data_IF_817577190815
#
_entry.id   IF_817577190815
#
_cell.length_a   1.000
_cell.length_b   1.000
_cell.length_c   1.000
_cell.angle_alpha   90.00
_cell.angle_beta   90.00
_cell.angle_gamma   90.00
#
_symmetry.space_group_name_H-M   'P 1'
#
loop_
_entity.id
_entity.type
_entity.pdbx_description
1 polymer ?
#
# COMPACT_ATOMS: atom_id res chain seq x y z
N UNK A 1 -10.55 5.91 -12.04
CA UNK A 1 -11.28 5.23 -10.94
C UNK A 1 -11.17 5.66 -9.33
N UNK A 2 -12.10 5.44 -8.55
CA UNK A 2 -11.54 6.24 -7.24
C UNK A 2 -11.44 4.87 -6.51
N UNK A 3 -10.24 4.76 -5.70
CA UNK A 3 -10.18 3.18 -5.23
C UNK A 3 -9.72 3.45 -3.69
N UNK A 4 -10.79 2.66 -3.02
CA UNK A 4 -10.99 2.67 -1.28
C UNK A 4 -9.82 1.32 -1.02
N UNK A 5 -8.77 1.76 -0.23
CA UNK A 5 -7.71 0.81 -0.03
C UNK A 5 -8.17 0.56 1.53
N UNK A 6 -8.23 -0.93 1.66
CA UNK A 6 -8.37 -0.81 3.17
C UNK A 6 -6.81 -2.20 3.57
N UNK A 7 -6.81 -1.08 4.92
CA UNK A 7 -5.06 -1.72 5.87
C UNK A 7 -5.62 -2.18 6.70
N UNK A 8 -4.49 -3.25 7.31
CA UNK A 8 -4.35 -4.43 7.90
C UNK A 8 -5.41 -4.08 9.30
N UNK A 9 -4.76 -2.77 10.08
CA UNK A 9 -6.17 -1.85 10.68
C UNK A 9 -7.35 -1.80 10.82
N UNK A 10 -7.75 -2.09 9.43
CA UNK A 10 -9.37 -2.19 8.68
C UNK A 10 -9.84 -0.46 8.56
N UNK A 11 -8.16 0.39 8.64
CA UNK A 11 -8.86 1.23 7.99
C UNK A 11 -8.82 1.96 6.43
N UNK A 12 -10.03 2.61 6.15
CA UNK A 12 -9.70 2.84 4.76
C UNK A 12 -8.92 4.08 4.00
N UNK A 13 -8.06 3.95 2.98
CA UNK A 13 -7.88 5.23 2.46
C UNK A 13 -8.25 5.50 1.16
N UNK A 14 -9.34 5.97 0.88
CA UNK A 14 -9.75 6.67 -0.66
C UNK A 14 -9.04 7.66 -1.31
N UNK A 15 -8.75 7.63 -2.53
CA UNK A 15 -8.22 8.29 -3.61
C UNK A 15 -9.10 8.59 -4.89
N UNK A 16 -8.99 10.16 -5.00
CA UNK A 16 -9.35 10.44 -6.20
C UNK A 16 -9.02 10.15 -7.92
N UNK A 17 -8.39 9.03 -7.82
CA UNK A 17 -7.68 8.60 -9.02
C UNK A 17 -6.36 6.96 -9.02
N UNK A 18 -6.21 6.50 -9.69
CA UNK A 18 -5.36 5.24 -9.84
C UNK A 18 -4.25 5.97 -8.44
N UNK A 19 -3.65 4.96 -7.43
CA UNK A 19 -2.75 5.29 -6.66
C UNK A 19 -1.62 4.14 -7.06
N UNK A 20 -0.63 4.48 -6.63
CA UNK A 20 0.78 3.66 -6.86
C UNK A 20 1.03 3.59 -4.50
N UNK A 21 1.96 2.41 -4.72
CA UNK A 21 2.32 1.92 -3.43
C UNK A 21 3.14 3.32 -2.67
N UNK A 22 3.62 3.92 -3.49
CA UNK A 22 4.42 5.13 -2.96
C UNK A 22 3.86 6.39 -2.59
N UNK A 23 2.51 6.50 -3.07
CA UNK A 23 1.85 7.73 -2.93
C UNK A 23 0.76 6.95 -1.68
N UNK A 24 0.52 5.66 -1.62
CA UNK A 24 -0.53 4.88 -0.46
C UNK A 24 0.41 5.14 0.43
N UNK A 25 1.15 4.42 0.57
CA UNK A 25 2.74 4.31 2.00
C UNK A 25 2.71 6.30 2.20
N UNK A 26 3.01 7.14 1.51
CA UNK A 26 3.02 8.73 1.57
C UNK A 26 1.98 9.07 2.43
N UNK A 27 0.78 8.82 2.33
CA UNK A 27 -0.84 9.17 2.49
C UNK A 27 -1.10 8.48 3.86
N UNK A 28 -0.56 7.54 4.49
CA UNK A 28 -0.25 6.89 6.14
C UNK A 28 0.69 7.62 6.05
N UNK A 29 1.95 7.72 5.88
CA UNK A 29 3.05 9.15 6.99
C UNK A 29 4.47 8.95 6.31
N UNK A 30 5.30 9.88 6.19
CA UNK A 30 6.50 10.24 5.77
C UNK A 30 7.45 9.04 6.19
N UNK A 31 7.54 8.56 7.71
CA UNK A 31 7.87 7.41 7.53
C UNK A 31 7.80 5.87 7.24
N UNK A 32 6.86 5.49 6.75
CA UNK A 32 6.30 4.83 6.02
C UNK A 32 6.63 4.60 4.86
N UNK A 33 6.66 5.48 4.13
CA UNK A 33 7.02 5.76 2.75
C UNK A 33 8.62 5.91 2.62
N UNK A 34 9.14 6.15 3.29
CA UNK A 34 10.49 6.22 3.18
C UNK A 34 11.26 4.62 3.97
N UNK A 35 10.04 3.71 4.53
CA UNK A 35 10.74 2.49 4.78
C UNK A 35 9.70 1.76 4.10
N UNK A 36 8.93 1.87 3.03
CA UNK A 36 7.84 1.05 2.10
C UNK A 36 9.51 0.09 1.17
N UNK A 37 8.91 -1.15 1.12
CA UNK A 37 10.09 -2.15 0.09
C UNK A 37 9.51 -2.37 -1.11
N UNK A 38 8.16 -3.14 -0.73
CA UNK A 38 6.94 -3.44 -1.30
C UNK A 38 6.05 -3.78 -0.97
N UNK A 39 5.25 -3.96 -1.50
CA UNK A 39 2.86 -4.50 -1.07
C UNK A 39 2.76 -5.89 -1.55
N UNK A 40 1.87 -5.92 -0.52
CA UNK A 40 1.14 -7.17 -1.07
C UNK A 40 -0.53 -6.37 -1.35
N UNK A 41 -1.05 -6.96 -2.61
CA UNK A 41 -2.12 -6.20 -3.34
C UNK A 41 -3.17 -7.31 -3.09
N UNK A 42 -4.19 -7.64 -2.25
CA UNK A 42 -5.20 -8.68 -2.29
C UNK A 42 -4.96 -10.37 -2.20
N UNK A 43 -3.76 -9.93 -1.48
CA UNK A 43 -2.42 -11.47 -1.31
C UNK A 43 -1.48 -11.61 -2.36
N UNK A 44 -1.42 -10.75 -3.41
CA UNK A 44 -0.32 -11.41 -4.42
C UNK A 44 0.73 -9.86 -3.51
N UNK A 45 2.00 -10.27 -3.95
CA UNK A 45 3.32 -9.55 -4.20
C UNK A 45 3.50 -8.48 -5.39
N UNK A 46 3.73 -7.13 -5.35
CA UNK A 46 3.34 -5.96 -5.93
C UNK A 46 4.93 -5.33 -5.46
N UNK A 47 4.87 -4.82 -6.60
CA UNK A 47 6.18 -3.41 -6.50
C UNK A 47 5.20 -1.79 -6.22
N UNK A 48 5.68 -1.37 -5.61
CA UNK A 48 5.50 -0.20 -5.36
C UNK A 48 5.04 0.78 -6.55
N UNK A 49 5.66 0.83 -7.70
CA UNK A 49 5.22 1.46 -8.82
C UNK A 49 4.27 0.59 -9.46
N UNK A 50 3.23 -0.19 -9.03
CA UNK A 50 2.43 -0.87 -9.24
C UNK A 50 0.85 -0.32 -9.12
N UNK A 51 0.02 -0.16 -10.21
CA UNK A 51 -1.22 1.15 -10.45
C UNK A 51 -2.45 0.17 -9.50
N UNK A 52 -3.11 0.71 -8.54
CA UNK A 52 -4.16 0.20 -7.80
C UNK A 52 -5.31 1.21 -8.73
N UNK A 53 -6.11 0.64 -9.37
CA UNK A 53 -7.11 1.17 -10.05
C UNK A 53 -8.61 1.08 -9.29
N UNK A 54 -8.72 -0.44 -8.68
CA UNK A 54 -10.09 -0.65 -7.71
C UNK A 54 -10.02 -0.88 -5.79
N UNK A 55 -10.59 -1.11 -5.79
CA UNK A 55 -10.97 -1.27 -3.96
C UNK A 55 -10.01 -2.77 -3.81
N UNK A 56 -9.27 -2.59 -2.96
CA UNK A 56 -8.49 -3.53 -2.65
C UNK A 56 -7.89 -3.78 -1.45
N UNK A 57 -7.04 -4.73 -0.55
CA UNK A 57 -6.34 -4.82 0.42
C UNK A 57 -4.78 -5.05 0.35
N UNK A 58 -4.24 -3.81 0.69
CA UNK A 58 -2.52 -3.48 1.06
C UNK A 58 -2.18 -3.94 2.19
N UNK A 59 -1.21 -4.20 2.02
CA UNK A 59 -0.04 -4.54 3.39
C UNK A 59 1.12 -3.89 2.65
N UNK A 60 1.65 -3.00 3.18
CA UNK A 60 2.86 -2.22 2.88
C UNK A 60 4.16 -3.04 3.87
N UNK A 61 5.29 -3.97 2.96
CA UNK A 61 5.82 -4.17 3.46
C UNK A 61 7.28 -3.80 3.61
N UNK A 62 7.89 -3.22 4.85
CA UNK A 62 8.82 -2.58 4.94
C UNK A 62 10.20 -4.05 5.61
N UNK A 63 11.50 -3.17 5.68
CA UNK A 63 12.47 -3.97 6.09
C UNK A 63 11.98 -4.77 6.71
N UNK A 64 11.70 -4.53 8.07
CA UNK A 64 11.03 -5.27 9.35
C UNK A 64 10.54 -5.98 9.23
N UNK A 65 9.16 -5.88 8.25
CA UNK A 65 8.67 -7.25 8.31
C UNK A 65 9.44 -8.46 7.49
N UNK A 66 10.31 -8.03 6.51
CA UNK A 66 10.52 -8.52 5.58
C UNK A 66 11.97 -9.65 6.12
N UNK A 67 12.60 -9.31 7.91
CA UNK A 67 13.09 -9.87 8.51
C UNK A 67 12.46 -11.14 9.69
N UNK A 68 10.88 -11.43 9.66
CA UNK A 68 9.91 -11.93 9.55
C UNK A 68 9.54 -13.18 9.29
N UNK A 69 10.20 -13.05 7.66
CA UNK A 69 9.38 -14.26 7.23
C UNK A 69 10.28 -15.21 6.80
#
# INVERSE_FOLDING_TARGET
MMPNITLPDDSIRSFDGSVDGFELASAIGPGLAKSAMMMIVDGNERDLSFRIEQDCNVVIITRKDAVAL
#
